data_IF_812253061905
#
_entry.id   IF_812253061905
#
_cell.length_a   1.000
_cell.length_b   1.000
_cell.length_c   1.000
_cell.angle_alpha   90.00
_cell.angle_beta   90.00
_cell.angle_gamma   90.00
#
_symmetry.space_group_name_H-M   'P 1'
#
loop_
_entity.id
_entity.type
_entity.pdbx_description
1 polymer ?
#
# COMPACT_ATOMS: atom_id res chain seq x y z
N UNK A 1 -14.47 3.08 19.93
CA UNK A 1 -14.25 1.64 19.41
C UNK A 1 -13.59 1.98 18.67
N UNK A 2 -12.01 1.56 18.28
CA UNK A 2 -10.69 2.13 17.65
C UNK A 2 -11.29 0.80 16.56
N UNK A 3 -11.47 1.12 15.44
CA UNK A 3 -11.29 -0.27 14.53
C UNK A 3 -10.19 -0.50 13.83
N UNK A 4 -9.22 -1.44 14.59
CA UNK A 4 -7.52 -1.47 14.69
C UNK A 4 -7.67 -2.04 13.14
N UNK A 5 -7.75 -0.90 12.22
CA UNK A 5 -7.35 -1.61 10.62
C UNK A 5 -5.70 -2.29 10.80
N UNK A 6 -5.77 -3.58 10.67
CA UNK A 6 -4.72 -4.13 10.89
C UNK A 6 -3.81 -3.39 9.39
N UNK A 7 -3.01 -3.28 9.97
CA UNK A 7 -1.82 -3.10 8.42
C UNK A 7 -1.88 -3.91 7.81
N UNK A 8 -1.91 -3.84 6.22
CA UNK A 8 -2.16 -5.07 5.09
C UNK A 8 -1.01 -5.25 4.98
N UNK A 9 0.01 -6.53 4.54
CA UNK A 9 1.56 -6.62 4.42
C UNK A 9 1.18 -7.09 2.67
N UNK A 10 1.78 -6.61 1.85
CA UNK A 10 1.99 -7.09 0.25
C UNK A 10 2.97 -6.44 0.28
N UNK A 11 3.61 -7.81 -0.33
CA UNK A 11 4.97 -8.39 -0.63
C UNK A 11 6.35 -7.91 0.47
N UNK A 12 6.13 -7.60 1.85
CA UNK A 12 6.83 -6.98 3.27
C UNK A 12 6.57 -5.21 2.69
N UNK A 13 5.97 -4.69 1.78
CA UNK A 13 5.41 -3.62 1.94
C UNK A 13 4.27 -3.38 2.40
N UNK A 14 4.20 -2.59 3.85
CA UNK A 14 2.98 -2.16 4.64
C UNK A 14 2.01 -1.26 3.62
N UNK A 15 1.32 -1.63 3.62
CA UNK A 15 0.11 -0.75 3.56
C UNK A 15 -1.33 -0.27 4.54
N UNK A 16 -1.71 0.49 4.90
CA UNK A 16 -2.44 1.33 6.06
C UNK A 16 -3.41 2.50 5.18
N UNK A 17 -4.67 2.51 5.55
CA UNK A 17 -5.49 3.17 5.71
C UNK A 17 -6.13 4.26 6.31
N UNK A 18 -6.08 5.66 6.45
CA UNK A 18 -6.64 6.06 7.67
C UNK A 18 -8.31 5.61 7.93
N UNK A 19 -8.16 6.06 9.17
CA UNK A 19 -10.46 5.20 9.75
C UNK A 19 -10.85 6.31 9.24
N UNK A 20 -10.73 7.56 8.52
CA UNK A 20 -11.70 8.44 7.71
C UNK A 20 -12.26 7.31 6.43
N UNK A 21 -13.69 7.48 6.35
CA UNK A 21 -14.04 7.33 5.21
C UNK A 21 -13.77 8.12 3.93
N UNK A 22 -13.67 6.87 2.72
CA UNK A 22 -12.94 7.74 1.40
C UNK A 22 -11.88 8.52 1.30
N UNK A 23 -10.92 8.08 2.28
CA UNK A 23 -9.61 7.90 2.34
C UNK A 23 -8.54 7.11 1.99
N UNK A 24 -7.45 7.88 1.14
CA UNK A 24 -6.47 6.84 0.67
C UNK A 24 -5.63 5.81 1.18
N UNK A 25 -5.13 4.87 0.37
CA UNK A 25 -4.28 3.79 0.93
C UNK A 25 -3.29 4.16 0.81
N UNK A 26 -2.16 4.41 1.87
CA UNK A 26 -0.65 4.07 1.64
C UNK A 26 0.00 3.55 2.06
N UNK A 27 0.81 3.37 1.74
CA UNK A 27 2.00 2.19 1.68
C UNK A 27 3.39 2.74 1.87
N UNK A 28 4.33 2.05 2.36
CA UNK A 28 5.22 2.40 2.77
C UNK A 28 6.36 1.20 3.07
N UNK A 29 7.63 1.54 2.34
CA UNK A 29 8.58 0.50 2.30
C UNK A 29 9.66 1.05 3.15
N UNK A 30 9.93 0.47 4.11
CA UNK A 30 10.79 0.84 5.17
C UNK A 30 12.04 0.83 5.15
N UNK A 31 12.31 -0.19 4.11
CA UNK A 31 13.82 -0.64 3.80
C UNK A 31 14.82 0.54 2.86
N UNK A 32 13.78 1.16 1.85
CA UNK A 32 14.12 2.28 0.80
C UNK A 32 13.50 3.50 1.34
N UNK A 33 12.68 3.69 1.88
CA UNK A 33 12.41 4.61 2.86
C UNK A 33 11.20 5.35 1.48
N UNK A 34 10.73 4.64 0.50
CA UNK A 34 9.67 4.28 -0.69
C UNK A 34 8.27 4.39 -0.03
N UNK A 35 7.52 5.32 -0.82
CA UNK A 35 6.10 5.10 -0.22
C UNK A 35 5.26 5.75 -1.34
N UNK A 36 3.54 5.85 -1.23
CA UNK A 36 3.10 5.97 -2.12
C UNK A 36 1.86 5.99 -1.43
N UNK A 37 0.67 6.69 -2.30
CA UNK A 37 -1.11 6.70 -1.96
C UNK A 37 -1.81 6.61 -3.11
N UNK A 38 -3.01 5.91 -2.97
CA UNK A 38 -3.47 5.05 -3.81
C UNK A 38 -4.91 5.23 -3.09
N UNK A 39 -6.22 5.51 -4.35
CA UNK A 39 -7.33 5.37 -3.97
C UNK A 39 -8.27 4.27 -2.80
N UNK A 40 -7.59 2.98 -3.48
CA UNK A 40 -8.12 1.68 -3.29
C UNK A 40 -6.61 0.76 -3.00
N UNK A 41 -7.10 -0.35 -2.51
CA UNK A 41 -6.19 -1.33 -1.99
C UNK A 41 -5.42 -2.02 -3.21
N UNK A 42 -6.27 -2.55 -4.83
CA UNK A 42 -5.41 -2.67 -5.54
C UNK A 42 -4.92 -2.03 -6.56
N UNK A 43 -5.16 -0.54 -6.00
CA UNK A 43 -4.03 0.52 -6.88
C UNK A 43 -3.17 0.42 -6.01
N UNK A 44 -2.99 0.13 -4.69
CA UNK A 44 -1.74 0.49 -4.32
C UNK A 44 -0.90 -0.87 -4.17
N UNK A 45 -1.54 -1.87 -4.16
CA UNK A 45 -0.70 -3.31 -4.42
C UNK A 45 -0.20 -3.09 -6.39
N UNK A 46 -0.78 -3.04 -7.00
CA UNK A 46 -0.25 -2.40 -8.16
C UNK A 46 0.71 -1.27 -8.52
N UNK A 47 0.75 -0.55 -7.42
CA UNK A 47 1.79 0.30 -7.58
C UNK A 47 2.88 -0.48 -6.88
N UNK A 48 2.49 -0.83 -5.89
CA UNK A 48 4.11 -1.74 -4.94
C UNK A 48 4.88 -3.08 -6.11
N UNK A 49 3.86 -3.27 -6.83
CA UNK A 49 4.39 -4.28 -8.45
C UNK A 49 5.37 -3.52 -9.00
N UNK A 50 4.93 -2.52 -9.53
CA UNK A 50 4.99 -1.80 -10.38
C UNK A 50 6.53 -1.28 -9.94
N UNK A 51 6.45 -0.79 -8.59
CA UNK A 51 7.69 -0.44 -7.78
C UNK A 51 9.30 -1.29 -7.63
N UNK A 52 8.62 -2.53 -7.18
CA UNK A 52 9.43 -3.83 -7.32
C UNK A 52 9.58 -4.42 -8.69
N UNK A 53 9.46 -4.09 -9.46
CA UNK A 53 9.68 -4.52 -11.25
C UNK A 53 8.95 -5.41 -11.63
N UNK A 54 7.72 -5.94 -10.83
CA UNK A 54 6.84 -6.62 -11.24
C UNK A 54 6.01 -5.64 -11.98
N UNK A 55 6.70 -4.62 -12.95
CA UNK A 55 5.86 -4.82 -14.17
C UNK A 55 5.87 -5.81 -15.18
N UNK A 56 4.71 -6.74 -15.26
CA UNK A 56 5.10 -7.51 -16.29
C UNK A 56 6.24 -8.15 -17.20
N UNK A 57 7.01 -8.65 -16.95
CA UNK A 57 7.78 -9.42 -17.91
C UNK A 57 6.74 -10.22 -19.10
N UNK A 58 6.99 -9.81 -20.26
CA UNK A 58 6.37 -10.32 -21.79
C UNK A 58 5.41 -9.91 -21.90
#
# INVERSE_FOLDING_TARGET
MVDRILPIIHRGITIRRAEVPGAPYEWTHDETDAHGMAPDLDAAKRQIDCYLGEAVDA
#
